data_IF_833790080364
#
_entry.id   IF_833790080364
#
_cell.length_a   1.000
_cell.length_b   1.000
_cell.length_c   1.000
_cell.angle_alpha   90.00
_cell.angle_beta   90.00
_cell.angle_gamma   90.00
#
_symmetry.space_group_name_H-M   'P 1'
#
loop_
_entity.id
_entity.type
_entity.pdbx_description
1 polymer ?
#
# COMPACT_ATOMS: atom_id res chain seq x y z
N UNK A 1 25.05 6.71 -31.49
CA UNK A 1 26.19 6.05 -30.74
C UNK A 1 25.12 5.98 -29.55
N UNK A 2 24.23 4.22 -29.17
CA UNK A 2 23.35 4.41 -27.99
C UNK A 2 24.52 3.27 -27.09
N UNK A 3 24.42 3.83 -25.77
CA UNK A 3 24.84 2.56 -25.09
C UNK A 3 23.65 2.89 -23.98
N UNK A 4 23.47 1.34 -22.73
CA UNK A 4 23.27 1.24 -21.81
C UNK A 4 21.60 1.35 -21.35
N UNK A 5 21.01 0.50 -22.06
CA UNK A 5 19.94 -0.26 -21.70
C UNK A 5 19.72 -1.25 -21.44
N UNK A 6 20.74 -2.12 -21.58
CA UNK A 6 20.89 -4.07 -21.16
C UNK A 6 21.40 -4.08 -19.91
N UNK A 7 21.94 -3.08 -18.83
CA UNK A 7 22.56 -3.54 -17.80
C UNK A 7 21.25 -3.58 -16.55
N UNK A 8 20.56 -2.53 -16.66
CA UNK A 8 19.10 -2.03 -15.73
C UNK A 8 18.48 -3.40 -15.73
N UNK A 9 17.87 -3.82 -17.36
CA UNK A 9 16.88 -4.88 -17.62
C UNK A 9 17.56 -6.43 -16.81
N UNK A 10 18.81 -6.25 -16.81
CA UNK A 10 19.47 -7.84 -16.51
C UNK A 10 19.45 -8.21 -14.94
N UNK A 11 19.64 -6.87 -14.36
CA UNK A 11 19.58 -6.41 -12.96
C UNK A 11 17.59 -6.40 -12.43
N UNK A 12 17.25 -5.90 -12.85
CA UNK A 12 15.69 -5.79 -12.27
C UNK A 12 15.04 -7.62 -12.89
N UNK A 13 15.27 -8.17 -13.90
CA UNK A 13 15.17 -9.62 -14.41
C UNK A 13 15.64 -10.22 -12.80
N UNK A 14 16.97 -10.24 -12.43
CA UNK A 14 17.32 -10.97 -11.63
C UNK A 14 16.70 -11.08 -10.03
N UNK A 15 16.42 -10.25 -9.86
CA UNK A 15 16.21 -9.76 -8.47
C UNK A 15 14.66 -10.22 -8.33
N UNK A 16 13.84 -10.16 -9.70
CA UNK A 16 12.72 -10.94 -9.80
C UNK A 16 12.34 -11.96 -9.79
N UNK A 17 13.21 -12.66 -9.95
CA UNK A 17 13.59 -14.28 -10.31
C UNK A 17 13.70 -15.27 -8.42
N UNK A 18 13.97 -13.94 -7.63
CA UNK A 18 14.36 -14.61 -6.16
C UNK A 18 12.42 -15.22 -5.87
N UNK A 19 11.38 -14.55 -6.63
CA UNK A 19 9.85 -14.74 -6.01
C UNK A 19 9.50 -15.62 -7.36
N UNK A 20 10.25 -16.61 -7.69
CA UNK A 20 9.96 -17.38 -8.45
C UNK A 20 9.78 -18.62 -7.43
N UNK A 21 8.18 -19.01 -7.23
CA UNK A 21 8.11 -20.63 -6.63
C UNK A 21 8.04 -22.10 -7.29
N UNK A 22 9.05 -22.50 -7.76
CA UNK A 22 8.72 -23.60 -8.57
C UNK A 22 8.19 -24.63 -7.15
N UNK A 23 6.62 -24.52 -7.73
CA UNK A 23 5.81 -25.83 -7.44
C UNK A 23 5.88 -27.14 -7.31
N UNK A 24 6.45 -27.09 -9.13
CA UNK A 24 6.11 -28.48 -9.45
C UNK A 24 6.94 -29.50 -8.53
N UNK A 25 8.06 -29.31 -8.30
CA UNK A 25 8.80 -29.61 -7.43
C UNK A 25 8.38 -30.12 -5.62
N UNK A 26 7.60 -29.11 -5.14
CA UNK A 26 7.14 -29.45 -4.13
C UNK A 26 6.15 -30.24 -3.92
N UNK A 27 6.49 -30.68 -2.64
CA UNK A 27 5.37 -32.13 -1.90
C UNK A 27 4.22 -31.51 -1.27
N UNK A 28 3.39 -32.26 -1.45
CA UNK A 28 1.85 -31.67 -1.24
C UNK A 28 1.45 -31.24 0.28
N UNK A 29 0.88 -29.72 0.67
CA UNK A 29 1.18 -29.53 1.89
C UNK A 29 1.91 -28.40 2.37
N UNK A 30 2.22 -27.65 3.27
CA UNK A 30 2.44 -26.31 3.60
C UNK A 30 3.81 -26.19 3.54
N UNK A 31 4.37 -25.50 3.00
CA UNK A 31 5.94 -25.06 2.53
C UNK A 31 6.13 -23.14 2.65
N UNK A 32 7.32 -22.64 3.72
CA UNK A 32 7.39 -21.80 3.94
C UNK A 32 8.33 -21.36 3.21
N UNK A 33 8.44 -19.76 2.66
CA UNK A 33 9.27 -18.68 2.42
C UNK A 33 9.70 -17.55 3.47
N UNK A 34 10.59 -16.74 3.16
CA UNK A 34 10.65 -15.48 3.62
C UNK A 34 11.46 -14.82 2.72
N UNK A 35 11.19 -13.36 2.50
CA UNK A 35 11.53 -12.90 1.73
C UNK A 35 11.91 -11.15 2.19
N UNK A 36 12.94 -10.88 1.86
CA UNK A 36 13.43 -9.41 2.55
C UNK A 36 13.54 -8.41 1.00
N UNK A 37 12.47 -7.64 1.50
CA UNK A 37 12.47 -6.41 0.56
C UNK A 37 12.91 -4.99 0.83
N UNK A 38 13.30 -4.75 0.26
CA UNK A 38 14.02 -2.68 -0.04
C UNK A 38 13.67 -2.34 -0.88
N UNK A 39 14.21 -0.85 -1.07
CA UNK A 39 13.91 -0.16 -2.21
C UNK A 39 14.00 -0.63 -3.65
N UNK A 40 15.10 -1.43 -4.12
CA UNK A 40 15.64 -2.05 -5.13
C UNK A 40 14.30 -2.80 -5.41
N UNK A 41 13.84 -3.61 -5.07
CA UNK A 41 12.31 -4.11 -5.43
C UNK A 41 11.38 -3.29 -6.03
N UNK A 42 11.14 -2.23 -5.24
CA UNK A 42 9.95 -1.16 -5.79
C UNK A 42 10.81 -0.54 -6.86
N UNK A 43 12.08 0.19 -7.14
CA UNK A 43 12.75 0.36 -8.30
C UNK A 43 12.00 -0.44 -9.66
N UNK A 44 11.77 -1.73 -9.34
CA UNK A 44 11.80 -2.64 -10.79
C UNK A 44 10.45 -2.91 -11.04
N UNK A 45 9.30 -2.37 -10.38
CA UNK A 45 7.97 -1.51 -10.34
C UNK A 45 7.69 -0.42 -11.13
N UNK A 46 8.97 0.76 -10.82
CA UNK A 46 8.79 2.33 -11.47
C UNK A 46 8.09 2.98 -10.13
N UNK A 47 8.11 2.46 -8.89
CA UNK A 47 7.49 3.11 -7.49
C UNK A 47 8.53 3.75 -6.72
N UNK A 48 8.49 5.27 -6.97
CA UNK A 48 9.03 5.95 -6.27
C UNK A 48 8.69 7.26 -5.42
N UNK A 49 7.26 6.64 -4.66
CA UNK A 49 6.73 6.89 -3.28
C UNK A 49 7.68 7.44 -1.96
N UNK A 50 8.64 6.41 -1.63
CA UNK A 50 9.56 6.63 -0.51
C UNK A 50 10.91 6.39 -1.22
N UNK A 51 11.96 6.57 -0.15
CA UNK A 51 13.17 7.17 -0.61
C UNK A 51 13.71 5.34 0.42
N UNK A 52 13.20 5.00 1.26
CA UNK A 52 14.00 3.69 1.33
C UNK A 52 12.68 2.90 2.13
N UNK A 53 13.09 1.54 2.10
CA UNK A 53 11.83 0.66 2.67
C UNK A 53 13.05 -0.64 3.32
N UNK A 54 12.42 -1.24 4.68
CA UNK A 54 12.64 -2.94 5.32
C UNK A 54 11.85 -3.01 5.72
N UNK A 55 11.35 -4.31 4.66
CA UNK A 55 9.98 -5.33 4.83
C UNK A 55 10.33 -6.53 4.60
N UNK A 56 10.25 -7.37 5.79
CA UNK A 56 9.73 -8.74 5.85
C UNK A 56 8.46 -8.94 5.34
N UNK A 57 9.06 -10.15 4.49
CA UNK A 57 7.40 -10.97 3.90
C UNK A 57 7.60 -12.37 4.16
N UNK A 58 6.71 -12.63 4.76
CA UNK A 58 6.61 -14.63 4.76
C UNK A 58 5.63 -15.02 4.39
N UNK A 59 5.35 -15.83 3.65
CA UNK A 59 4.83 -16.58 2.59
C UNK A 59 4.66 -17.88 2.96
N UNK A 60 3.45 -18.17 3.49
CA UNK A 60 2.50 -20.09 3.26
C UNK A 60 2.23 -20.14 2.57
N UNK A 61 3.00 -20.92 1.60
CA UNK A 61 2.45 -21.77 0.26
C UNK A 61 1.96 -23.50 0.74
N UNK A 62 0.62 -23.29 0.15
CA UNK A 62 0.09 -24.81 0.41
C UNK A 62 -0.49 -25.33 -0.58
N UNK A 63 -0.01 -26.65 -1.19
CA UNK A 63 -0.03 -27.11 -2.56
C UNK A 63 -0.97 -28.18 -1.88
N UNK A 64 -2.01 -28.32 -2.78
CA UNK A 64 -2.90 -29.34 -2.78
C UNK A 64 -3.25 -29.77 -4.15
N UNK A 65 -3.87 -30.67 -4.06
CA UNK A 65 -4.53 -31.46 -5.33
C UNK A 65 -5.07 -31.06 -6.53
N UNK A 66 -5.65 -29.99 -6.43
CA UNK A 66 -6.40 -29.23 -7.65
C UNK A 66 -5.73 -27.71 -7.71
N UNK A 67 -5.72 -27.14 -6.60
CA UNK A 67 -5.31 -25.67 -6.29
C UNK A 67 -4.08 -25.42 -5.37
N UNK A 68 -3.32 -24.24 -5.36
CA UNK A 68 -2.12 -23.68 -4.39
C UNK A 68 -2.91 -22.35 -3.57
N UNK A 69 -2.50 -22.16 -2.36
CA UNK A 69 -3.25 -21.51 -1.79
C UNK A 69 -1.82 -20.58 -0.82
N UNK A 70 -1.79 -19.51 -1.12
CA UNK A 70 -1.08 -18.31 -0.67
C UNK A 70 -1.08 -17.50 0.07
N UNK A 71 -0.66 -17.68 1.61
CA UNK A 71 -1.25 -16.87 2.38
C UNK A 71 -0.03 -15.99 2.87
N UNK A 72 0.18 -14.87 2.81
CA UNK A 72 1.33 -13.81 2.65
C UNK A 72 1.18 -12.84 3.77
N UNK A 73 2.16 -12.33 4.27
CA UNK A 73 1.86 -11.52 5.62
C UNK A 73 3.27 -10.52 5.19
N UNK A 74 3.48 -8.73 5.43
CA UNK A 74 4.20 -8.32 5.59
C UNK A 74 4.43 -7.75 7.01
N UNK A 75 5.06 -7.11 7.46
CA UNK A 75 6.08 -5.74 8.49
C UNK A 75 7.27 -5.36 8.35
N UNK A 76 7.16 -4.22 8.33
CA UNK A 76 8.09 -3.29 8.15
C UNK A 76 7.95 -1.76 8.05
N UNK A 77 8.77 -1.18 7.31
CA UNK A 77 8.58 0.12 7.34
C UNK A 77 8.93 0.43 5.96
N UNK A 78 8.31 1.62 5.91
CA UNK A 78 9.07 2.71 4.57
C UNK A 78 9.29 4.24 5.24
N UNK A 79 10.28 4.67 4.78
CA UNK A 79 10.63 6.27 5.10
C UNK A 79 10.45 6.90 3.81
N UNK A 80 9.49 8.31 4.07
CA UNK A 80 8.29 8.56 3.44
C UNK A 80 8.62 9.43 4.26
N UNK A 81 7.76 11.31 3.44
CA UNK A 81 7.82 12.77 3.51
C UNK A 81 6.66 12.94 4.41
N UNK A 82 6.39 13.45 5.41
CA UNK A 82 4.73 13.69 5.85
C UNK A 82 3.90 14.65 5.30
N UNK A 83 2.76 14.58 5.06
CA UNK A 83 2.07 15.26 4.24
C UNK A 83 1.61 16.54 4.57
N UNK A 84 2.11 16.93 5.97
CA UNK A 84 1.95 18.09 6.44
C UNK A 84 3.24 19.15 6.72
N UNK A 85 4.39 18.48 7.31
CA UNK A 85 5.56 19.24 7.61
C UNK A 85 6.48 18.65 6.35
N UNK A 86 6.24 17.98 5.61
CA UNK A 86 7.22 17.51 4.78
C UNK A 86 8.75 16.39 4.92
N UNK A 87 8.46 16.82 6.73
CA UNK A 87 9.51 15.90 7.51
C UNK A 87 9.96 14.17 7.10
N UNK A 88 10.80 13.85 6.72
CA UNK A 88 11.01 12.18 6.62
C UNK A 88 11.04 11.16 7.71
N UNK A 89 10.02 10.22 7.99
CA UNK A 89 9.63 9.87 8.89
C UNK A 89 9.87 8.07 8.39
N UNK A 90 9.94 7.48 9.52
CA UNK A 90 9.87 5.83 9.38
C UNK A 90 8.20 5.90 9.61
N UNK A 91 7.95 5.21 8.58
CA UNK A 91 6.24 4.84 8.39
C UNK A 91 6.34 3.39 8.65
N UNK A 92 5.61 2.62 9.89
CA UNK A 92 5.44 1.41 10.11
C UNK A 92 4.30 0.85 9.40
N UNK A 93 4.57 -0.14 8.51
CA UNK A 93 3.29 -0.53 7.70
C UNK A 93 3.33 -2.42 8.09
N UNK A 94 2.13 -2.72 7.89
CA UNK A 94 1.95 -4.06 8.07
C UNK A 94 0.31 -4.46 7.32
N UNK A 95 0.55 -6.25 6.73
CA UNK A 95 -0.80 -6.14 6.06
C UNK A 95 -0.68 -7.57 5.55
N UNK A 96 -1.64 -8.34 5.28
CA UNK A 96 -1.91 -9.76 4.83
C UNK A 96 -2.81 -9.83 3.71
N UNK A 97 -2.49 -10.70 2.83
CA UNK A 97 -3.26 -11.34 1.91
C UNK A 97 -3.19 -13.03 1.64
N UNK A 98 -4.23 -13.16 0.60
CA UNK A 98 -4.04 -14.49 0.24
C UNK A 98 -4.49 -14.46 -1.19
N UNK A 99 -4.07 -15.32 -1.60
CA UNK A 99 -4.26 -15.80 -3.32
C UNK A 99 -4.07 -16.92 -3.28
N UNK A 100 -5.35 -17.19 -4.33
CA UNK A 100 -5.75 -18.92 -4.81
C UNK A 100 -4.90 -18.91 -6.05
N UNK A 101 -4.49 -20.20 -6.33
CA UNK A 101 -3.90 -20.36 -7.69
C UNK A 101 -4.70 -21.82 -8.26
N UNK A 102 -5.50 -21.40 -9.16
CA UNK A 102 -6.22 -22.80 -10.28
C UNK A 102 -5.46 -22.75 -11.41
N UNK A 103 -5.71 -24.15 -11.93
CA UNK A 103 -4.93 -24.23 -13.20
C UNK A 103 -6.11 -24.43 -14.26
N UNK A 104 -5.97 -23.22 -15.70
CA UNK A 104 -7.11 -23.49 -16.53
C UNK A 104 -6.50 -24.17 -17.81
N UNK A 105 -7.07 -23.19 -18.87
CA UNK A 105 -6.30 -23.70 -20.30
C UNK A 105 -5.75 -22.26 -20.76
N UNK A 106 -5.70 -21.21 -19.89
CA UNK A 106 -5.63 -19.47 -20.05
C UNK A 106 -5.40 -19.04 -18.63
N UNK A 107 -4.05 -18.46 -18.85
CA UNK A 107 -3.49 -17.14 -17.96
C UNK A 107 -4.68 -16.63 -17.54
N UNK A 108 -4.93 -15.65 -15.98
CA UNK A 108 -6.17 -15.27 -16.16
C UNK A 108 -5.97 -14.65 -14.90
N UNK A 109 -5.88 -12.99 -14.71
CA UNK A 109 -5.55 -12.71 -13.27
C UNK A 109 -6.42 -11.26 -12.87
N UNK A 110 -7.73 -11.28 -13.43
CA UNK A 110 -8.64 -10.32 -13.31
C UNK A 110 -9.13 -10.22 -12.09
N UNK A 111 -9.18 -11.07 -10.87
CA UNK A 111 -9.57 -10.92 -9.64
C UNK A 111 -8.18 -11.01 -8.81
N UNK A 112 -8.15 -10.23 -7.76
CA UNK A 112 -7.12 -9.82 -6.88
C UNK A 112 -7.07 -11.25 -5.90
N UNK A 113 -8.12 -11.92 -6.00
CA UNK A 113 -7.61 -13.38 -4.83
C UNK A 113 -7.50 -14.30 -5.46
N UNK A 114 -8.11 -14.61 -6.84
CA UNK A 114 -7.86 -15.77 -7.87
C UNK A 114 -7.13 -15.36 -9.28
N UNK A 115 -5.89 -15.97 -8.87
CA UNK A 115 -5.18 -16.50 -10.00
C UNK A 115 -5.31 -17.78 -11.14
N UNK A 116 -5.44 -17.67 -12.62
CA UNK A 116 -5.71 -18.85 -13.30
C UNK A 116 -4.56 -19.33 -13.58
N UNK A 117 -3.37 -20.05 -14.12
CA UNK A 117 -2.48 -20.76 -14.56
C UNK A 117 -2.81 -21.57 -15.45
N UNK A 118 -2.05 -21.48 -16.42
CA UNK A 118 -2.52 -22.95 -17.74
C UNK A 118 -1.34 -23.83 -17.05
N UNK A 119 -2.53 -25.56 -17.31
CA UNK A 119 -1.79 -26.44 -16.56
C UNK A 119 -0.39 -26.86 -16.93
N UNK A 120 0.33 -26.11 -17.98
CA UNK A 120 1.91 -26.51 -18.27
C UNK A 120 2.99 -25.67 -17.59
N UNK A 121 2.61 -24.86 -16.85
CA UNK A 121 3.46 -24.12 -15.79
C UNK A 121 3.99 -24.85 -14.51
N UNK A 122 5.09 -24.74 -14.21
CA UNK A 122 5.98 -25.27 -12.96
C UNK A 122 5.78 -24.89 -12.24
N UNK A 123 6.32 -23.41 -12.27
CA UNK A 123 6.35 -22.39 -11.42
C UNK A 123 5.55 -21.18 -11.21
N UNK A 124 5.46 -20.21 -9.93
CA UNK A 124 4.99 -18.83 -9.80
C UNK A 124 5.61 -18.09 -9.51
N UNK A 125 5.35 -16.74 -10.27
CA UNK A 125 5.98 -15.69 -9.83
C UNK A 125 5.01 -14.75 -8.76
N UNK A 126 5.48 -14.35 -8.00
CA UNK A 126 4.69 -13.69 -6.90
C UNK A 126 4.63 -12.37 -6.72
N UNK A 127 6.14 -11.69 -7.29
CA UNK A 127 6.46 -10.61 -6.77
C UNK A 127 5.51 -9.32 -6.91
N UNK A 128 4.79 -9.35 -8.54
CA UNK A 128 3.76 -8.36 -8.64
C UNK A 128 2.13 -8.62 -7.50
N UNK A 129 2.02 -9.45 -7.18
CA UNK A 129 1.43 -9.41 -5.81
C UNK A 129 1.62 -9.09 -4.28
N UNK A 130 3.17 -9.23 -4.13
CA UNK A 130 3.86 -8.94 -3.50
C UNK A 130 3.77 -7.42 -3.61
N UNK A 131 3.90 -6.93 -4.68
CA UNK A 131 4.19 -5.66 -4.76
C UNK A 131 3.06 -4.73 -4.20
N UNK A 132 2.31 -5.29 -4.88
CA UNK A 132 0.72 -4.53 -4.57
C UNK A 132 0.10 -4.89 -3.49
N UNK A 133 0.41 -5.48 -2.46
CA UNK A 133 -0.43 -5.71 -1.28
C UNK A 133 0.68 -4.54 -0.51
N UNK A 134 1.87 -4.83 -0.48
CA UNK A 134 2.80 -3.72 0.25
C UNK A 134 2.38 -2.16 0.02
N UNK A 135 2.10 -1.55 -1.60
CA UNK A 135 1.62 -0.54 -2.22
C UNK A 135 0.12 -0.16 -1.34
N UNK A 136 -0.98 -1.04 -1.19
CA UNK A 136 -2.14 -0.76 -0.61
C UNK A 136 -2.23 -0.72 0.64
N UNK A 137 -0.99 -0.97 1.69
CA UNK A 137 -0.69 -1.15 2.63
C UNK A 137 -0.49 -0.17 3.29
N UNK A 138 0.04 1.03 2.45
CA UNK A 138 0.79 2.18 2.33
C UNK A 138 -0.86 3.46 2.60
N UNK A 139 -0.63 4.01 4.44
CA UNK A 139 -2.24 5.06 4.32
C UNK A 139 -2.14 5.59 3.19
N UNK A 140 -2.94 6.13 3.01
CA UNK A 140 -3.16 7.91 1.53
C UNK A 140 -2.73 9.30 2.48
N UNK A 141 -3.20 8.76 3.90
CA UNK A 141 -2.51 10.16 4.88
C UNK A 141 -1.03 9.79 5.29
N UNK A 142 0.16 10.38 5.05
CA UNK A 142 1.07 10.12 6.12
C UNK A 142 1.30 10.99 7.15
N UNK A 143 1.02 10.94 8.36
CA UNK A 143 1.43 12.09 9.28
C UNK A 143 2.50 11.52 10.54
N UNK A 144 3.83 12.16 10.10
CA UNK A 144 4.51 12.13 11.45
C UNK A 144 3.86 11.86 12.27
N UNK A 145 4.24 10.64 13.41
CA UNK A 145 3.76 10.48 14.51
C UNK A 145 3.69 11.73 15.89
N UNK A 146 4.93 12.85 15.89
CA UNK A 146 5.49 13.97 15.95
C UNK A 146 4.12 15.05 16.20
N UNK A 147 3.64 15.24 15.02
CA UNK A 147 2.36 15.98 14.88
C UNK A 147 1.46 15.86 15.62
N UNK A 148 0.75 14.87 15.72
CA UNK A 148 0.24 14.07 16.61
C UNK A 148 0.51 14.50 18.30
N UNK A 149 1.90 14.00 18.82
CA UNK A 149 1.83 14.38 20.43
C UNK A 149 2.39 15.67 20.49
N UNK A 150 2.43 16.74 19.57
CA UNK A 150 3.07 17.96 19.86
C UNK A 150 4.14 17.89 19.40
N UNK A 151 4.83 17.12 19.92
CA UNK A 151 6.73 17.49 20.03
C UNK A 151 7.43 17.52 18.70
N UNK A 152 6.59 17.84 17.78
CA UNK A 152 7.01 18.29 16.01
C UNK A 152 6.42 19.92 16.41
N UNK A 153 7.26 21.02 16.40
CA UNK A 153 6.95 22.37 16.17
C UNK A 153 7.82 22.99 14.82
N UNK A 154 6.99 22.55 13.60
CA UNK A 154 8.00 23.09 12.59
C UNK A 154 7.33 24.82 12.27
N UNK A 155 7.50 25.41 11.59
CA UNK A 155 6.96 26.90 10.82
C UNK A 155 5.96 26.36 10.01
N UNK A 156 5.57 25.21 9.75
CA UNK A 156 4.46 24.86 8.49
C UNK A 156 3.24 24.42 9.64
N UNK A 157 3.21 23.89 10.40
CA UNK A 157 2.69 23.37 11.58
C UNK A 157 2.08 24.76 12.15
N UNK A 158 2.77 25.61 12.27
CA UNK A 158 2.00 27.37 12.75
C UNK A 158 1.90 27.63 12.05
N UNK A 159 1.63 27.79 11.19
CA UNK A 159 1.22 28.44 9.81
C UNK A 159 -0.12 27.31 8.99
N UNK A 160 -0.24 26.20 8.85
CA UNK A 160 -1.32 25.03 9.29
C UNK A 160 -2.34 25.86 10.48
N UNK A 161 -1.90 25.83 11.82
CA UNK A 161 -2.59 25.94 12.33
C UNK A 161 -3.18 27.32 12.56
N UNK A 162 -2.68 28.46 12.13
CA UNK A 162 -3.25 29.68 11.94
C UNK A 162 -4.19 29.95 10.93
N UNK A 163 -4.14 29.50 9.74
CA UNK A 163 -5.22 29.12 8.73
C UNK A 163 -6.41 28.59 8.92
N UNK A 164 -5.95 27.35 9.78
CA UNK A 164 -7.09 26.47 9.98
C UNK A 164 -8.10 27.13 11.53
N UNK A 165 -7.34 28.28 12.14
CA UNK A 165 -8.31 29.34 13.00
C UNK A 165 -8.86 30.25 12.09
N UNK A 166 -8.48 30.78 11.21
CA UNK A 166 -8.91 31.89 10.58
C UNK A 166 -10.31 31.21 9.49
N UNK A 167 -10.06 29.97 8.70
CA UNK A 167 -10.77 28.96 8.26
C UNK A 167 -12.38 28.84 8.64
N UNK A 168 -11.76 28.35 10.09
CA UNK A 168 -13.15 28.21 11.17
C UNK A 168 -13.58 29.43 11.74
N UNK A 169 -13.47 30.73 11.73
CA UNK A 169 -13.65 31.95 12.14
C UNK A 169 -14.76 32.57 10.50
N UNK A 170 -14.17 32.05 9.30
CA UNK A 170 -14.68 32.85 8.69
C UNK A 170 -15.70 31.87 8.25
N UNK A 171 -15.63 30.64 8.28
CA UNK A 171 -17.23 29.62 8.10
C UNK A 171 -18.25 29.59 9.02
N UNK A 172 -17.86 30.21 10.45
CA UNK A 172 -18.78 30.51 11.15
C UNK A 172 -19.44 31.94 11.26
N UNK A 173 -18.71 32.89 10.48
CA UNK A 173 -19.17 34.01 10.17
C UNK A 173 -20.13 34.20 9.30
N UNK A 174 -19.32 33.27 8.17
CA UNK A 174 -20.69 33.21 6.53
C UNK A 174 -21.84 32.10 7.09
N UNK A 175 -21.95 31.38 7.81
CA UNK A 175 -23.21 30.49 8.40
C UNK A 175 -24.05 31.56 9.31
N UNK A 176 -23.46 32.77 9.97
CA UNK A 176 -24.33 33.56 10.58
C UNK A 176 -24.81 34.60 10.17
N UNK A 177 -24.49 34.73 8.91
CA UNK A 177 -24.54 35.74 7.67
C UNK A 177 -25.79 35.52 6.72
N UNK A 178 -25.44 34.14 6.57
CA UNK A 178 -26.21 33.51 5.34
C UNK A 178 -27.50 32.14 5.86
N UNK A 179 -27.99 32.58 6.50
CA UNK A 179 -29.07 31.82 6.90
C UNK A 179 -29.97 32.26 5.73
N UNK A 180 -30.52 31.17 5.23
CA UNK A 180 -31.39 30.79 3.71
C UNK A 180 -32.89 31.15 4.95
N UNK A 181 -33.31 31.86 4.65
CA UNK A 181 -34.98 32.23 5.21
C UNK A 181 -36.22 31.14 5.26
N UNK A 182 -35.41 30.27 4.17
CA UNK A 182 -36.28 29.28 4.29
C UNK A 182 -36.05 28.37 5.46
N UNK A 183 -34.77 28.53 6.05
CA UNK A 183 -35.17 28.23 7.61
C UNK A 183 -35.67 28.34 8.62
N UNK A 184 -36.27 29.47 8.90
CA UNK A 184 -36.67 30.21 9.58
C UNK A 184 -38.29 29.79 10.00
N UNK A 185 -38.62 28.78 8.90
CA UNK A 185 -40.27 28.10 9.10
C UNK A 185 -39.59 26.89 9.85
N UNK A 186 -39.18 25.98 10.20
CA UNK A 186 -38.33 25.05 10.30
C UNK A 186 -37.68 25.56 11.95
N UNK A 187 -37.20 26.61 12.19
CA UNK A 187 -36.84 27.00 13.53
C UNK A 187 -38.37 27.05 14.44
N UNK A 188 -39.34 27.68 13.80
CA UNK A 188 -40.52 27.89 14.89
C UNK A 188 -40.96 26.66 15.26
N UNK A 189 -40.98 25.34 14.05
CA UNK A 189 -41.49 24.12 14.56
C UNK A 189 -40.58 23.64 15.42
N UNK A 190 -39.92 24.10 15.57
CA UNK A 190 -38.42 23.13 16.76
C UNK A 190 -39.19 23.64 18.45
N UNK A 191 -39.66 25.22 18.32
CA UNK A 191 -39.77 26.45 19.67
C UNK A 191 -41.11 25.61 20.28
N UNK A 192 -42.35 25.29 19.36
CA UNK A 192 -43.52 24.98 19.66
C UNK A 192 -43.77 23.47 20.78
N UNK A 193 -42.95 23.29 21.43
CA UNK A 193 -43.21 21.94 21.97
C UNK A 193 -42.55 22.27 23.61
#
# INVERSE_FOLDING_TARGET
MHPEVSGQIVVTMKQLNEFLIPFAGLKLGKHQFEYQINKAFFDSFDYDDFESATIKVSVVFEKKHTMLELNIKHNGTVYVPCDLTNEMFDLPIKGKGRLLVQFGEAYNDDNDELLILPHGEHQINISQFIYEMIVLSIPLRRVHPGVKDGTLNTESLQKLNELRVEEVQEEKNKAAENIDPRWDKLKQLLTDK
#
